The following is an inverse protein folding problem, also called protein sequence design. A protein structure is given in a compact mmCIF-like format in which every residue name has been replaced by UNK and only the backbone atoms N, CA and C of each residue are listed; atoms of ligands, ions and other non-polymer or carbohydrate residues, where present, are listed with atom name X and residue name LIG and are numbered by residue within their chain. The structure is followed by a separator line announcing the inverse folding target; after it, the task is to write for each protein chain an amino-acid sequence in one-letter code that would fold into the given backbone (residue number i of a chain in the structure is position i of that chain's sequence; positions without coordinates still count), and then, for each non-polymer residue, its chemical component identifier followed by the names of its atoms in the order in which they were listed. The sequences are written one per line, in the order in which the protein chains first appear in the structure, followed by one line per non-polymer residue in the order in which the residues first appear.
data_IF_713904326519
#
_entry.id   IF_713904326519
#
_cell.length_a   1.000
_cell.length_b   1.000
_cell.length_c   1.000
_cell.angle_alpha   90.00
_cell.angle_beta   90.00
_cell.angle_gamma   90.00
#
_symmetry.space_group_name_H-M   'P 1'
#
loop_
_entity.id
_entity.type
_entity.pdbx_description
1 polymer ?
#
# COMPACT_ATOMS: atom_id res chain seq x y z
N UNK A 1 6.17 13.09 12.72
CA UNK A 1 6.28 13.09 11.30
C UNK A 1 4.64 13.29 10.83
N UNK A 2 4.28 13.60 9.98
CA UNK A 2 2.87 13.67 9.48
C UNK A 2 2.57 12.83 8.52
N UNK A 3 1.42 11.41 8.68
CA UNK A 3 1.08 10.86 8.27
C UNK A 3 0.56 10.92 6.64
N UNK A 4 1.53 10.61 5.76
CA UNK A 4 1.04 10.70 4.39
C UNK A 4 -0.52 9.62 4.37
N UNK A 5 -1.30 10.35 3.35
CA UNK A 5 -2.72 9.65 2.88
C UNK A 5 -2.12 8.17 2.05
N UNK A 6 -2.87 7.57 2.21
CA UNK A 6 -2.64 6.00 1.21
C UNK A 6 -2.70 6.83 -0.47
N UNK A 7 -3.54 7.03 -0.56
CA UNK A 7 -3.80 7.69 -2.15
C UNK A 7 -1.96 8.62 -2.52
N UNK A 8 -1.48 9.30 -1.63
CA UNK A 8 0.06 10.23 -2.02
C UNK A 8 0.81 8.84 -1.32
N UNK A 9 1.04 8.23 -0.82
CA UNK A 9 1.84 6.86 -0.81
C UNK A 9 1.92 6.00 -1.66
N UNK A 10 0.95 5.93 -1.79
CA UNK A 10 0.78 4.90 -3.73
C UNK A 10 1.31 5.48 -4.77
N UNK A 11 0.90 6.87 -5.12
CA UNK A 11 1.34 8.05 -5.78
C UNK A 11 2.75 7.92 -5.89
N UNK A 12 3.73 8.12 -5.24
CA UNK A 12 5.32 7.51 -4.35
C UNK A 12 5.68 6.28 -5.01
N UNK A 13 4.62 5.44 -4.54
CA UNK A 13 5.09 4.20 -5.28
C UNK A 13 5.37 4.03 -5.96
N UNK A 14 4.74 4.30 -7.05
CA UNK A 14 4.30 3.85 -8.51
C UNK A 14 5.43 4.90 -9.53
N UNK A 15 5.68 6.35 -8.76
CA UNK A 15 6.60 6.88 -9.22
C UNK A 15 8.40 6.27 -9.12
N UNK A 16 8.27 5.55 -7.87
CA UNK A 16 9.46 5.00 -7.46
C UNK A 16 9.41 3.64 -8.16
N UNK A 17 8.49 3.39 -8.88
CA UNK A 17 8.47 1.46 -9.77
C UNK A 17 9.07 2.42 -11.21
N UNK A 18 8.44 3.42 -11.95
CA UNK A 18 8.31 4.00 -13.28
C UNK A 18 10.21 4.73 -13.03
N UNK A 19 10.61 5.05 -11.96
CA UNK A 19 12.23 5.35 -11.74
C UNK A 19 12.79 4.48 -11.81
N UNK A 20 12.75 3.08 -11.08
CA UNK A 20 13.25 1.52 -11.21
C UNK A 20 13.55 1.50 -12.65
N UNK A 21 12.26 1.39 -13.09
CA UNK A 21 12.47 0.70 -14.40
C UNK A 21 12.76 1.44 -15.42
N UNK A 22 12.89 3.14 -15.74
CA UNK A 22 13.92 3.46 -16.43
C UNK A 22 15.27 2.84 -16.98
N UNK A 23 16.08 2.40 -15.69
CA UNK A 23 17.21 1.53 -16.26
C UNK A 23 18.24 2.96 -15.63
N UNK A 24 18.04 3.55 -15.69
CA UNK A 24 19.24 5.23 -15.88
C UNK A 24 19.49 5.44 -14.58
N UNK A 25 19.30 4.65 -13.71
CA UNK A 25 19.73 5.06 -12.07
C UNK A 25 21.09 4.55 -11.88
N UNK A 26 21.93 5.44 -11.27
CA UNK A 26 23.08 4.37 -10.78
C UNK A 26 22.68 3.71 -9.11
N UNK A 27 23.67 2.76 -9.55
CA UNK A 27 23.47 2.05 -8.17
C UNK A 27 22.65 2.14 -6.55
N UNK A 28 23.49 3.15 -6.25
CA UNK A 28 23.57 3.79 -4.87
C UNK A 28 21.84 4.35 -4.86
N UNK A 29 21.37 5.11 -5.84
CA UNK A 29 20.18 6.04 -6.35
C UNK A 29 18.97 4.56 -6.14
N UNK A 30 19.18 3.61 -7.12
CA UNK A 30 18.18 2.78 -7.19
C UNK A 30 18.18 1.58 -5.42
N UNK A 31 19.05 1.61 -5.17
CA UNK A 31 19.33 0.79 -3.87
C UNK A 31 18.30 1.62 -3.01
N UNK A 32 18.32 3.01 -2.61
CA UNK A 32 17.68 3.78 -1.86
C UNK A 32 16.07 4.12 -2.41
N UNK A 33 16.21 3.99 -3.36
CA UNK A 33 14.81 3.73 -4.19
C UNK A 33 13.73 2.95 -4.00
N UNK A 34 14.23 1.50 -3.91
CA UNK A 34 13.98 0.11 -3.59
C UNK A 34 13.98 0.20 -2.23
N UNK A 35 14.40 0.71 -1.37
CA UNK A 35 14.13 0.60 0.12
C UNK A 35 12.86 1.50 0.57
N UNK A 36 13.17 2.55 -0.19
CA UNK A 36 11.92 3.71 -0.20
C UNK A 36 10.33 2.57 -0.50
N UNK A 37 10.34 2.28 -1.62
CA UNK A 37 9.36 1.34 -2.57
C UNK A 37 9.24 0.16 -1.24
N UNK A 38 9.75 -0.90 -0.65
CA UNK A 38 9.17 -1.35 0.21
C UNK A 38 8.70 -1.29 1.25
N UNK A 39 9.34 0.04 1.89
CA UNK A 39 8.79 0.96 2.89
C UNK A 39 6.72 0.99 2.51
N UNK A 40 7.13 2.04 1.35
CA UNK A 40 5.67 2.40 0.87
C UNK A 40 4.74 0.97 0.73
N UNK A 41 5.05 0.27 -0.43
CA UNK A 41 4.09 -1.08 -0.32
C UNK A 41 3.85 -1.52 0.85
N UNK A 42 4.78 -1.65 1.95
CA UNK A 42 3.97 -2.54 3.77
C UNK A 42 3.20 -0.87 4.20
N UNK A 43 3.70 0.28 3.62
CA UNK A 43 2.43 0.84 4.60
C UNK A 43 1.03 0.89 3.88
N UNK A 44 0.93 0.77 2.22
CA UNK A 44 -0.27 0.33 1.43
C UNK A 44 -0.91 -0.35 1.67
N UNK A 45 -0.20 -1.39 2.03
CA UNK A 45 -1.23 -3.03 2.09
C UNK A 45 -1.32 -2.83 3.92
N UNK A 46 -0.93 -2.13 4.80
CA UNK A 46 -1.53 -2.00 6.41
C UNK A 46 -3.10 -1.32 6.23
N UNK A 47 -2.75 -0.05 5.73
CA UNK A 47 -3.85 0.62 5.36
C UNK A 47 -4.92 0.02 5.09
N UNK A 48 -4.82 -0.61 3.77
CA UNK A 48 -6.11 -1.73 3.27
C UNK A 48 -6.30 -2.87 4.15
N UNK A 49 -5.07 -3.43 4.79
CA UNK A 49 -5.60 -3.94 5.99
C UNK A 49 -6.66 -3.50 6.87
N UNK A 50 -6.26 -1.98 7.64
CA UNK A 50 -6.89 -1.49 8.39
C UNK A 50 -8.21 -0.91 8.45
N UNK A 51 -8.28 -1.18 6.99
CA UNK A 51 -9.91 -0.74 6.48
C UNK A 51 -10.71 -1.85 5.88
N UNK A 52 -10.07 -2.88 5.89
CA UNK A 52 -10.93 -4.26 5.29
C UNK A 52 -11.44 -5.02 6.97
N UNK A 53 -10.51 -4.58 7.53
CA UNK A 53 -10.79 -4.79 9.51
C UNK A 53 -11.67 -3.87 10.07
N UNK A 54 -11.99 -2.63 9.29
CA UNK A 54 -13.23 -1.85 9.79
C UNK A 54 -14.53 -1.86 9.19
N UNK A 55 -14.19 -2.27 8.08
CA UNK A 55 -15.47 -2.73 6.99
C UNK A 55 -16.22 -4.28 7.71
N UNK A 56 -15.50 -4.86 8.09
CA UNK A 56 -15.61 -6.27 8.49
C UNK A 56 -16.41 -6.14 9.81
N UNK A 57 -16.25 -5.08 10.85
CA UNK A 57 -16.57 -5.01 11.77
C UNK A 57 -17.94 -3.76 11.69
N UNK A 58 -17.99 -3.44 10.88
CA UNK A 58 -19.38 -2.67 10.69
C UNK A 58 -19.87 -3.51 10.03
N UNK A 59 -19.81 -4.69 8.90
CA UNK A 59 -20.82 -5.65 8.39
C UNK A 59 -21.60 -6.53 9.66
N UNK A 60 -20.80 -6.73 10.82
CA UNK A 60 -20.89 -7.78 11.87
C UNK A 60 -21.75 -6.81 12.85
N UNK A 61 -21.49 -5.61 12.93
CA UNK A 61 -22.52 -5.12 13.43
C UNK A 61 -24.02 -4.90 13.01
N UNK A 62 -24.21 -4.62 11.35
CA UNK A 62 -25.00 -4.55 11.37
C UNK A 62 -26.33 -5.70 11.10
N UNK A 63 -25.98 -6.86 11.14
CA UNK A 63 -26.65 -8.10 11.33
C UNK A 63 -26.99 -8.76 9.87
N UNK A 64 -26.03 -8.10 9.01
CA UNK A 64 -25.54 -8.63 7.39
C UNK A 64 -25.00 -9.62 7.39
N UNK A 65 -25.63 -11.31 6.61
CA UNK A 65 -24.74 -11.84 5.93
C UNK A 65 -24.08 -11.28 4.72
N UNK A 66 -22.81 -11.08 5.48
CA UNK A 66 -22.19 -10.61 3.88
C UNK A 66 -20.79 -11.06 3.94
N UNK A 67 -20.31 -12.12 3.28
CA UNK A 67 -19.06 -12.73 2.93
C UNK A 67 -18.33 -11.95 2.07
N UNK A 68 -17.37 -11.85 2.83
CA UNK A 68 -15.74 -10.76 2.52
C UNK A 68 -15.65 -11.94 1.89
N UNK A 69 -15.36 -11.85 0.72
CA UNK A 69 -14.73 -12.70 -0.42
C UNK A 69 -13.28 -11.97 -0.15
N UNK A 70 -12.20 -13.01 0.33
CA UNK A 70 -10.64 -12.27 0.69
C UNK A 70 -10.22 -12.93 -1.04
N UNK A 71 -9.72 -11.61 -1.82
CA UNK A 71 -9.21 -11.89 -3.14
C UNK A 71 -7.21 -12.51 -2.37
N UNK A 72 -7.56 -13.41 -2.36
CA UNK A 72 -6.26 -14.37 -2.42
C UNK A 72 -5.97 -14.44 -3.88
N UNK A 73 -5.00 -13.83 -3.80
CA UNK A 73 -4.12 -14.16 -5.64
C UNK A 73 -4.49 -16.10 -5.95
#
# INVERSE_FOLDING_TARGET
MEKISFEEALQKLEAIVDKLESGELELQEALKLFEEGVRLSVYCQSELKATDYKISKLIETLQGEVELISFED
#
